data_IF_913332045750
#
_entry.id   IF_913332045750
#
_cell.length_a   1.000
_cell.length_b   1.000
_cell.length_c   1.000
_cell.angle_alpha   90.00
_cell.angle_beta   90.00
_cell.angle_gamma   90.00
#
_symmetry.space_group_name_H-M   'P 1'
#
loop_
_entity.id
_entity.type
_entity.pdbx_description
1 polymer ?
#
# COMPACT_ATOMS: atom_id res chain seq x y z
N UNK A 1 -6.28 13.18 -1.89
CA UNK A 1 -5.88 11.97 -3.28
C UNK A 1 -4.34 12.39 -2.89
N UNK A 2 -3.63 10.92 -2.61
CA UNK A 2 -2.36 10.27 -2.58
C UNK A 2 -2.48 8.74 -3.25
N UNK A 3 -3.05 7.93 -2.94
CA UNK A 3 -3.29 6.56 -3.49
C UNK A 3 -3.70 6.17 -4.83
N UNK A 4 -3.25 5.54 -5.97
CA UNK A 4 -4.26 5.04 -7.25
C UNK A 4 -4.87 3.77 -6.87
N UNK A 5 -4.32 3.16 -5.71
CA UNK A 5 -4.75 1.33 -5.36
C UNK A 5 -4.74 1.40 -3.77
N UNK A 6 -5.85 1.03 -3.30
CA UNK A 6 -6.01 0.21 -1.93
C UNK A 6 -5.81 -1.21 -2.25
N UNK A 7 -5.25 -1.72 -1.17
CA UNK A 7 -5.36 -3.38 -0.90
C UNK A 7 -5.70 -3.62 0.62
N UNK A 8 -6.63 -4.21 0.60
CA UNK A 8 -7.14 -5.03 2.21
C UNK A 8 -6.25 -6.62 1.57
N UNK A 9 -5.38 -6.95 2.42
CA UNK A 9 -5.27 -8.18 2.93
C UNK A 9 -5.82 -8.84 4.34
N UNK A 10 -6.45 -10.71 3.93
CA UNK A 10 -6.63 -10.89 5.20
C UNK A 10 -6.37 -12.21 5.16
N UNK A 11 -5.46 -12.68 6.14
CA UNK A 11 -5.32 -14.19 6.22
C UNK A 11 -6.92 -14.93 7.46
N UNK A 12 -7.01 -15.79 6.43
CA UNK A 12 -8.39 -16.72 6.75
C UNK A 12 -7.88 -17.99 7.70
N UNK A 13 -8.74 -18.29 8.04
CA UNK A 13 -8.27 -19.54 9.30
C UNK A 13 -7.40 -19.42 10.32
N UNK A 14 -6.74 -18.61 10.45
CA UNK A 14 -5.66 -17.67 11.63
C UNK A 14 -6.98 -17.58 12.98
N UNK A 15 -7.16 -18.47 13.67
CA UNK A 15 -7.31 -17.97 14.87
C UNK A 15 -6.40 -17.78 15.51
N UNK A 16 -5.79 -16.78 15.21
CA UNK A 16 -4.77 -15.64 16.54
C UNK A 16 -5.25 -15.63 17.44
N UNK A 17 -4.68 -16.02 18.60
CA UNK A 17 -4.46 -16.00 20.20
C UNK A 17 -5.42 -15.34 20.40
N UNK A 18 -5.07 -14.12 19.49
CA UNK A 18 -5.19 -12.62 20.50
C UNK A 18 -6.67 -11.73 19.40
N UNK A 19 -7.93 -12.29 20.16
CA UNK A 19 -9.41 -11.21 20.18
C UNK A 19 -9.55 -10.33 18.60
N UNK A 20 -8.72 -10.36 17.32
CA UNK A 20 -8.77 -9.14 16.63
C UNK A 20 -8.66 -9.58 14.75
N UNK A 21 -8.68 -10.87 14.94
CA UNK A 21 -8.20 -11.22 13.06
C UNK A 21 -6.85 -10.71 12.69
N UNK A 22 -6.31 -11.34 11.66
CA UNK A 22 -5.48 -11.00 10.96
C UNK A 22 -5.79 -10.09 9.57
N UNK A 23 -5.81 -8.97 9.59
CA UNK A 23 -6.27 -8.00 8.62
C UNK A 23 -5.39 -6.91 8.77
N UNK A 24 -5.10 -6.20 7.47
CA UNK A 24 -4.06 -4.75 6.99
C UNK A 24 -4.74 -4.27 5.74
N UNK A 25 -4.63 -3.24 5.59
CA UNK A 25 -4.85 -1.89 4.54
C UNK A 25 -3.58 -1.56 4.35
N UNK A 26 -3.09 -1.53 2.33
CA UNK A 26 -2.04 -0.73 2.06
C UNK A 26 -2.88 0.34 1.09
N UNK A 27 -1.93 1.55 1.18
CA UNK A 27 -2.08 2.62 0.14
C UNK A 27 -1.12 2.78 -1.03
N UNK A 28 -1.48 2.90 -2.02
CA UNK A 28 -0.10 2.43 -3.31
C UNK A 28 -0.91 3.85 -3.98
N UNK A 29 0.28 4.49 -4.21
CA UNK A 29 0.54 5.32 -6.04
C UNK A 29 1.18 4.80 -6.54
N UNK A 30 0.55 4.71 -7.78
CA UNK A 30 1.50 4.20 -9.05
C UNK A 30 2.27 5.21 -9.91
N UNK A 31 3.45 4.51 -10.20
CA UNK A 31 4.31 5.87 -11.43
C UNK A 31 5.33 4.98 -12.08
N UNK A 32 5.35 5.62 -13.20
CA UNK A 32 6.17 5.16 -14.60
C UNK A 32 7.47 5.18 -13.79
N UNK A 33 8.71 4.89 -14.53
CA UNK A 33 10.01 4.80 -13.72
C UNK A 33 10.14 6.59 -14.08
N UNK A 34 9.74 7.11 -15.41
CA UNK A 34 10.46 8.01 -15.86
C UNK A 34 9.60 9.43 -15.08
N UNK A 35 8.41 9.15 -14.57
CA UNK A 35 7.57 9.94 -13.30
C UNK A 35 8.01 9.90 -11.94
N UNK A 36 9.13 9.03 -11.89
CA UNK A 36 9.64 8.55 -10.36
C UNK A 36 11.27 9.44 -10.42
N UNK A 37 11.30 9.20 -11.45
CA UNK A 37 12.99 9.79 -11.53
C UNK A 37 13.04 11.64 -11.57
N UNK A 38 12.37 12.42 -11.50
CA UNK A 38 12.13 13.38 -11.96
C UNK A 38 12.20 14.02 -10.41
N UNK A 39 12.97 14.73 -9.89
CA UNK A 39 12.61 15.73 -8.36
C UNK A 39 12.74 17.06 -9.18
N UNK A 40 11.88 17.25 -9.96
CA UNK A 40 12.05 18.89 -10.17
C UNK A 40 11.37 19.47 -9.43
N UNK A 41 11.42 20.43 -8.98
CA UNK A 41 10.62 21.41 -8.12
C UNK A 41 9.11 21.57 -8.29
N UNK A 42 8.71 20.91 -9.21
CA UNK A 42 7.38 20.63 -9.98
C UNK A 42 6.49 19.17 -10.23
N UNK A 43 7.73 18.59 -9.30
CA UNK A 43 7.06 16.96 -8.79
C UNK A 43 6.73 16.92 -7.36
N UNK A 44 6.29 18.16 -7.00
CA UNK A 44 5.20 18.45 -5.56
C UNK A 44 4.10 17.03 -5.68
N UNK A 45 3.79 17.19 -6.41
CA UNK A 45 3.07 15.91 -6.49
C UNK A 45 3.00 14.90 -6.16
N UNK A 46 4.36 13.43 -6.00
CA UNK A 46 4.82 12.47 -5.64
C UNK A 46 5.08 12.82 -4.47
N UNK A 47 5.72 14.04 -3.84
CA UNK A 47 5.98 14.40 -2.50
C UNK A 47 4.74 14.30 -1.49
N UNK A 48 3.70 15.40 -1.83
CA UNK A 48 2.72 15.42 -1.74
C UNK A 48 1.27 14.48 -1.46
N UNK A 49 1.23 13.49 -2.61
CA UNK A 49 0.58 12.56 -2.29
C UNK A 49 1.23 11.69 -1.32
N UNK A 50 2.41 11.14 -1.08
CA UNK A 50 3.19 10.68 -0.09
C UNK A 50 2.76 10.91 1.45
N UNK A 51 3.19 12.05 1.24
CA UNK A 51 2.26 13.27 2.63
C UNK A 51 1.17 13.09 2.76
N UNK A 52 0.28 12.72 2.10
CA UNK A 52 -1.53 12.34 1.90
C UNK A 52 -1.76 10.48 2.68
N UNK A 53 -0.99 10.30 2.07
CA UNK A 53 -1.17 8.73 2.29
C UNK A 53 -0.46 8.27 3.53
N UNK A 54 0.34 9.17 3.72
CA UNK A 54 0.99 9.04 5.49
C UNK A 54 0.05 9.46 6.62
N UNK A 55 -0.67 10.59 6.19
CA UNK A 55 -1.54 11.40 7.07
C UNK A 55 -2.52 10.49 7.49
N UNK A 56 -3.12 9.02 6.65
CA UNK A 56 -4.03 7.84 6.73
C UNK A 56 -3.09 6.84 7.51
N UNK A 57 -1.73 6.41 7.24
CA UNK A 57 -1.76 5.06 8.10
C UNK A 57 0.65 5.46 7.76
N UNK A 58 0.76 5.24 8.94
CA UNK A 58 2.33 4.98 9.28
C UNK A 58 3.28 4.23 8.31
N UNK A 59 2.22 2.90 8.40
CA UNK A 59 2.95 1.55 8.25
C UNK A 59 2.11 0.88 6.60
N UNK A 60 1.64 1.43 6.01
CA UNK A 60 0.57 0.92 4.94
C UNK A 60 0.67 1.43 3.21
N UNK A 61 1.80 2.81 3.77
CA UNK A 61 1.75 3.79 2.46
C UNK A 61 3.10 3.41 1.69
N UNK A 62 2.93 2.97 0.66
CA UNK A 62 3.60 2.55 -0.38
C UNK A 62 4.05 3.46 -2.22
N UNK A 63 4.88 3.80 -2.58
CA UNK A 63 5.09 4.31 -4.02
C UNK A 63 5.39 2.92 -4.87
N UNK A 64 4.81 2.22 -5.89
CA UNK A 64 4.94 1.51 -6.61
C UNK A 64 5.71 2.42 -8.06
N UNK A 65 6.85 1.57 -8.59
CA UNK A 65 7.40 2.36 -9.62
C UNK A 65 7.42 1.17 -10.30
N UNK A 66 6.94 1.32 -11.40
CA UNK A 66 6.91 0.66 -12.55
C UNK A 66 7.79 0.68 -13.84
N UNK A 67 8.94 -0.49 -13.54
CA UNK A 67 10.16 0.10 -14.78
C UNK A 67 10.22 -1.54 -15.49
N UNK A 68 11.25 -1.21 -16.31
CA UNK A 68 11.19 -2.79 -17.63
C UNK A 68 11.55 -3.86 -16.79
N UNK A 69 12.36 -3.71 -15.37
CA UNK A 69 12.65 -5.10 -14.98
C UNK A 69 11.53 -5.60 -14.03
N UNK A 70 10.40 -4.92 -13.86
CA UNK A 70 9.36 -5.45 -13.06
C UNK A 70 8.73 -3.81 -12.01
N UNK A 71 8.34 -4.23 -11.02
CA UNK A 71 7.43 -3.01 -9.89
C UNK A 71 8.72 -3.25 -8.97
N UNK A 72 9.13 -1.81 -8.22
CA UNK A 72 9.79 -1.23 -7.09
C UNK A 72 9.02 -0.42 -6.63
N UNK A 73 9.01 -1.45 -5.41
CA UNK A 73 7.91 -0.84 -4.16
C UNK A 73 8.92 -0.31 -3.13
N UNK A 74 8.38 0.86 -3.00
CA UNK A 74 9.18 2.00 -1.98
C UNK A 74 8.26 2.46 -0.80
N UNK A 75 8.61 2.76 -0.09
CA UNK A 75 8.12 3.25 1.75
C UNK A 75 7.60 4.82 0.66
N UNK A 76 6.50 5.07 1.32
CA UNK A 76 5.87 6.82 1.44
C UNK A 76 6.72 7.45 1.89
N UNK A 77 6.90 6.99 3.46
CA UNK A 77 8.30 7.46 4.28
C UNK A 77 9.79 8.05 4.15
N UNK A 78 10.32 6.76 3.23
CA UNK A 78 10.98 7.42 2.24
C UNK A 78 11.12 8.55 1.42
N UNK A 79 10.53 8.40 0.80
CA UNK A 79 10.40 8.85 -0.40
C UNK A 79 9.85 10.70 0.64
N UNK A 80 9.63 10.95 1.35
CA UNK A 80 9.53 11.85 1.93
C UNK A 80 10.52 12.35 2.84
N UNK A 81 11.53 11.39 3.32
CA UNK A 81 12.54 11.58 3.77
C UNK A 81 13.88 11.83 2.74
N UNK A 82 13.57 11.50 1.88
CA UNK A 82 14.91 12.23 0.90
C UNK A 82 13.82 12.62 -0.49
N UNK A 83 13.47 13.86 -0.50
CA UNK A 83 12.95 14.65 -1.59
C UNK A 83 13.16 15.08 -2.42
N UNK A 84 14.91 14.63 -2.11
CA UNK A 84 15.60 15.43 -3.89
C UNK A 84 16.13 14.41 -4.70
N UNK A 85 15.70 13.33 -3.96
CA UNK A 85 15.99 11.90 -4.87
C UNK A 85 14.64 11.07 -5.55
N UNK A 86 15.07 10.44 -6.52
CA UNK A 86 13.52 9.81 -7.68
C UNK A 86 13.24 8.79 -6.65
N UNK A 87 12.17 8.55 -6.37
CA UNK A 87 11.40 7.16 -6.04
C UNK A 87 11.88 5.90 -6.53
N UNK A 88 12.34 6.23 -7.76
CA UNK A 88 12.69 5.22 -8.53
C UNK A 88 14.44 4.22 -7.96
N UNK A 89 14.91 5.53 -7.44
CA UNK A 89 16.38 5.42 -6.86
C UNK A 89 16.12 5.11 -5.43
N UNK A 90 15.18 4.87 -4.82
CA UNK A 90 15.63 5.05 -3.56
C UNK A 90 15.57 3.43 -3.12
N UNK A 91 16.06 2.55 -2.05
CA UNK A 91 15.85 1.16 -1.88
C UNK A 91 14.40 0.83 -2.11
N UNK A 92 13.92 -0.39 -2.53
CA UNK A 92 13.16 -0.77 -3.03
C UNK A 92 13.26 -2.06 -2.57
N UNK A 93 11.90 -2.78 -2.38
CA UNK A 93 11.54 -3.92 -2.52
C UNK A 93 10.78 -4.53 -3.78
N UNK A 94 10.51 -5.43 -4.68
CA UNK A 94 9.81 -6.30 -5.33
C UNK A 94 8.45 -6.57 -4.60
N UNK A 95 7.03 -6.63 -5.61
CA UNK A 95 5.97 -7.13 -4.21
C UNK A 95 5.85 -8.13 -3.76
N UNK A 96 6.29 -8.90 -4.18
CA UNK A 96 6.23 -10.57 -3.47
C UNK A 96 6.81 -10.28 -2.02
N UNK A 97 7.93 -9.42 -2.22
CA UNK A 97 8.82 -9.08 -0.41
C UNK A 97 7.62 -8.14 0.14
N UNK A 98 7.23 -6.63 -0.85
CA UNK A 98 6.42 -6.37 0.05
C UNK A 98 5.08 -7.29 1.08
N UNK A 99 4.62 -8.15 0.43
CA UNK A 99 3.59 -9.00 0.56
C UNK A 99 4.31 -9.98 1.46
N UNK A 100 5.40 -10.77 1.91
CA UNK A 100 5.63 -11.45 2.91
C UNK A 100 5.75 -10.58 4.07
N UNK A 101 6.39 -9.67 3.69
CA UNK A 101 6.86 -8.28 5.26
C UNK A 101 5.42 -8.02 5.87
N UNK A 102 3.97 -8.09 4.64
CA UNK A 102 2.77 -7.72 5.31
C UNK A 102 2.36 -9.00 6.03
N UNK A 103 2.83 -10.49 5.28
CA UNK A 103 2.22 -11.60 6.28
C UNK A 103 3.41 -11.63 7.75
N UNK A 104 4.39 -11.47 7.83
CA UNK A 104 4.96 -11.30 8.78
C UNK A 104 4.80 -10.46 9.50
N UNK A 105 3.81 -9.01 9.50
CA UNK A 105 3.42 -8.27 10.18
C UNK A 105 4.72 -6.95 10.71
N UNK A 106 5.56 -6.88 9.51
CA UNK A 106 6.82 -6.05 9.55
C UNK A 106 6.06 -4.87 8.62
N UNK A 107 4.69 -5.29 7.79
CA UNK A 107 4.35 -4.17 6.92
C UNK A 107 2.30 -4.04 6.84
N UNK A 108 2.09 -2.87 6.19
CA UNK A 108 0.34 -2.91 6.62
C UNK A 108 0.04 -2.32 7.71
N UNK A 109 -1.49 -1.95 7.74
CA UNK A 109 -1.83 -1.25 8.87
C UNK A 109 -3.03 -1.72 9.01
N UNK A 110 -3.12 -2.28 9.97
CA UNK A 110 -4.58 -2.55 10.92
C UNK A 110 -5.45 -1.64 11.27
N UNK A 111 -5.48 -0.61 11.40
CA UNK A 111 -6.36 0.44 11.72
C UNK A 111 -7.04 0.99 10.00
N UNK A 112 -6.54 0.30 8.44
CA UNK A 112 -6.46 1.10 7.73
C UNK A 112 -7.35 -0.13 6.76
N UNK A 113 -8.38 -1.10 7.74
CA UNK A 113 -9.13 -1.65 7.12
C UNK A 113 -10.11 -2.27 7.98
N UNK A 114 -11.23 -2.06 6.97
CA UNK A 114 -12.77 -2.81 7.34
C UNK A 114 -13.14 -3.88 6.88
N UNK A 115 -13.27 -5.23 7.75
CA UNK A 115 -13.87 -6.41 7.33
C UNK A 115 -14.83 -6.88 6.81
N UNK A 116 -16.08 -5.99 6.34
CA UNK A 116 -17.04 -5.60 5.43
C UNK A 116 -16.23 -6.18 4.15
N UNK A 117 -15.16 -5.26 3.67
CA UNK A 117 -14.45 -5.57 2.19
C UNK A 117 -14.27 -6.76 1.62
N UNK A 118 -14.25 -7.41 3.01
CA UNK A 118 -13.57 -9.09 2.25
C UNK A 118 -15.17 -9.86 1.82
N UNK A 119 -16.16 -9.28 2.62
CA UNK A 119 -17.08 -10.47 2.10
C UNK A 119 -18.28 -9.09 1.38
N UNK A 120 -18.17 -8.44 1.13
CA UNK A 120 -18.95 -7.27 0.09
C UNK A 120 -18.12 -6.21 -0.85
N UNK A 121 -18.75 -6.51 -2.33
CA UNK A 121 -18.05 -5.46 -3.24
C UNK A 121 -18.59 -3.96 -2.80
N UNK A 122 -19.45 -4.00 -2.85
CA UNK A 122 -20.15 -2.57 -2.02
C UNK A 122 -19.51 -1.83 -1.04
N UNK A 123 -19.18 -2.66 0.41
CA UNK A 123 -18.47 -1.98 0.93
C UNK A 123 -17.08 -1.67 0.89
N UNK A 124 -16.18 -2.69 -0.19
CA UNK A 124 -14.67 -2.43 -0.73
C UNK A 124 -15.30 -1.00 -1.56
N UNK A 125 -16.26 -1.04 -2.08
CA UNK A 125 -16.04 -0.19 -2.92
C UNK A 125 -16.00 1.68 -2.48
N UNK A 126 -17.31 1.39 -0.96
CA UNK A 126 -17.95 2.79 -0.03
C UNK A 126 -16.17 2.86 0.71
N UNK A 127 -15.52 1.94 0.75
CA UNK A 127 -13.99 2.48 1.56
C UNK A 127 -13.23 2.82 0.76
N UNK A 128 -13.61 2.76 -0.39
CA UNK A 128 -12.68 2.89 -1.43
C UNK A 128 -12.85 4.50 -1.65
N UNK A 129 -13.83 4.48 -1.36
CA UNK A 129 -14.39 6.05 -1.76
C UNK A 129 -14.32 7.17 -0.68
N UNK A 130 -14.44 6.48 0.26
CA UNK A 130 -13.91 7.12 1.82
C UNK A 130 -12.52 7.68 1.97
N UNK A 131 -11.66 6.75 1.46
CA UNK A 131 -10.48 6.83 1.26
C UNK A 131 -9.78 7.50 -0.26
N UNK A 132 -10.66 8.16 -0.61
CA UNK A 132 -10.60 8.76 -2.30
C UNK A 132 -9.58 7.78 -3.28
N UNK A 133 -10.01 6.89 -3.21
CA UNK A 133 -9.11 6.02 -4.12
C UNK A 133 -9.37 5.72 -5.69
N UNK A 134 -8.85 5.54 -6.45
CA UNK A 134 -9.59 5.17 -7.49
C UNK A 134 -9.79 3.55 -8.06
N UNK A 135 -8.85 3.08 -7.36
CA UNK A 135 -9.32 1.37 -7.34
C UNK A 135 -9.21 0.79 -6.15
N UNK A 136 -9.21 -0.57 -5.71
CA UNK A 136 -9.30 -1.16 -4.70
C UNK A 136 -9.18 -2.58 -4.87
N UNK A 137 -8.77 -3.63 -4.34
CA UNK A 137 -9.14 -4.82 -4.30
C UNK A 137 -8.83 -5.51 -2.91
N UNK A 138 -9.16 -6.18 -2.36
CA UNK A 138 -9.72 -7.13 -0.76
C UNK A 138 -8.93 -8.64 -1.42
N UNK A 139 -7.83 -8.74 -0.66
CA UNK A 139 -7.73 -10.62 -1.01
C UNK A 139 -7.83 -10.97 0.47
N UNK A 140 -8.28 -12.19 0.34
CA UNK A 140 -8.64 -13.40 1.63
C UNK A 140 -7.51 -14.49 1.24
N UNK A 141 -6.44 -14.58 1.77
CA UNK A 141 -5.79 -15.25 1.61
C UNK A 141 -6.08 -16.38 2.90
N UNK A 142 -6.03 -17.89 2.34
CA UNK A 142 -6.47 -19.22 3.23
C UNK A 142 -4.96 -20.17 3.39
N UNK A 143 -4.78 -20.36 4.96
CA UNK A 143 -3.74 -21.27 5.07
C UNK A 143 -4.16 -22.69 4.27
N UNK A 144 -3.08 -23.00 3.42
CA UNK A 144 -3.48 -24.44 2.88
C UNK A 144 -2.93 -25.73 3.82
N UNK A 145 -2.93 -25.13 5.02
CA UNK A 145 -1.76 -26.29 6.25
C UNK A 145 -3.71 -27.08 6.43
N UNK A 146 -3.99 -28.45 5.70
CA UNK A 146 -4.61 -29.64 6.39
C UNK A 146 -3.72 -30.73 5.58
#
# INVERSE_FOLDING_TARGET
MGADLYIGVKLSNIDTYNEGGWEKGLLIQSKKEKDAARSSASDEGILMQCKNMLKRTSKGAYVWVYTSDGVKCVSADAVVSFPNEGAGDLISKNPAHLFRDVLACEAGDRNLVNPEIFVSAQALGQFAEGLRVPSALAISLWDLEK
#
